data_IF_337475442871
#
_entry.id   IF_337475442871
#
_cell.length_a   1.000
_cell.length_b   1.000
_cell.length_c   1.000
_cell.angle_alpha   90.00
_cell.angle_beta   90.00
_cell.angle_gamma   90.00
#
_symmetry.space_group_name_H-M   'P 1'
#
loop_
_entity.id
_entity.type
_entity.pdbx_description
1 polymer ?
#
# COMPACT_ATOMS: atom_id res chain seq x y z
N UNK A 1 9.63 5.57 -18.22
CA UNK A 1 10.83 5.29 -17.07
C UNK A 1 10.20 5.93 -16.38
N UNK A 2 10.09 5.69 -14.65
CA UNK A 2 10.37 5.51 -13.19
C UNK A 2 11.10 5.86 -12.63
N UNK A 3 12.53 5.71 -12.92
CA UNK A 3 13.76 6.16 -12.11
C UNK A 3 14.47 7.46 -12.88
N UNK A 4 14.23 8.22 -12.13
CA UNK A 4 14.58 9.69 -12.79
C UNK A 4 16.45 9.71 -12.65
N UNK A 5 17.09 9.54 -11.98
CA UNK A 5 18.18 9.89 -11.37
C UNK A 5 19.19 8.46 -12.62
N UNK A 6 18.83 7.50 -13.38
CA UNK A 6 19.48 6.40 -13.85
C UNK A 6 20.59 6.86 -14.25
N UNK A 7 21.29 7.43 -14.95
CA UNK A 7 22.34 8.36 -15.31
C UNK A 7 23.67 8.47 -13.61
N UNK A 8 22.97 8.72 -13.24
CA UNK A 8 23.84 8.99 -11.85
C UNK A 8 23.62 7.47 -11.32
N UNK A 9 22.91 6.82 -11.03
CA UNK A 9 23.09 5.21 -10.60
C UNK A 9 24.29 4.01 -11.41
N UNK A 10 24.30 4.87 -12.88
CA UNK A 10 25.08 3.67 -13.95
C UNK A 10 26.45 4.25 -14.29
N UNK A 11 26.90 5.36 -13.54
CA UNK A 11 28.03 6.09 -14.04
C UNK A 11 29.18 4.93 -13.78
N UNK A 12 29.05 3.82 -12.61
CA UNK A 12 29.68 2.88 -12.70
C UNK A 12 29.79 1.56 -13.72
N UNK A 13 30.76 1.44 -14.96
CA UNK A 13 30.82 0.35 -15.41
C UNK A 13 30.32 -0.87 -15.27
N UNK A 14 29.51 -1.36 -14.26
CA UNK A 14 28.63 -2.91 -13.64
C UNK A 14 27.47 -2.75 -14.39
N UNK A 15 27.77 -3.13 -15.92
CA UNK A 15 25.88 -3.99 -16.06
C UNK A 15 25.20 -4.83 -15.10
N UNK A 16 25.38 -5.33 -14.05
CA UNK A 16 24.23 -4.62 -13.09
C UNK A 16 23.69 -4.09 -12.37
N UNK A 17 24.01 -2.72 -12.53
CA UNK A 17 23.34 -1.62 -12.33
C UNK A 17 21.94 -1.46 -12.95
N UNK A 18 22.49 -1.67 -14.83
CA UNK A 18 21.36 -1.21 -15.58
C UNK A 18 20.15 -2.04 -15.35
N UNK A 19 20.54 -3.52 -15.35
CA UNK A 19 19.62 -4.87 -15.47
C UNK A 19 18.89 -4.63 -14.45
N UNK A 20 19.34 -4.44 -13.00
CA UNK A 20 18.86 -4.14 -11.46
C UNK A 20 17.49 -2.74 -11.66
N UNK A 21 17.98 -1.81 -12.44
CA UNK A 21 17.30 -0.94 -12.78
C UNK A 21 16.25 -1.22 -13.83
N UNK A 22 15.54 -2.28 -14.99
CA UNK A 22 15.13 -2.47 -15.63
C UNK A 22 14.14 -3.42 -14.86
N UNK A 23 14.86 -4.70 -13.93
CA UNK A 23 14.11 -5.32 -13.15
C UNK A 23 13.28 -4.69 -12.47
N UNK A 24 13.48 -3.57 -11.45
CA UNK A 24 12.69 -3.06 -10.49
C UNK A 24 11.81 -1.49 -11.17
N UNK A 25 11.95 -1.46 -12.18
CA UNK A 25 11.17 -0.53 -12.84
C UNK A 25 10.20 -1.48 -13.55
N UNK A 26 10.28 -2.74 -13.87
CA UNK A 26 9.10 -4.01 -14.51
C UNK A 26 8.10 -3.87 -13.72
N UNK A 27 8.53 -4.29 -12.25
CA UNK A 27 8.06 -4.56 -11.24
C UNK A 27 7.11 -3.40 -11.11
N UNK A 28 7.58 -2.37 -10.57
CA UNK A 28 6.58 -1.24 -10.36
C UNK A 28 5.74 -0.73 -11.45
N UNK A 29 6.27 -0.71 -12.78
CA UNK A 29 5.41 -0.39 -13.84
C UNK A 29 4.23 -1.36 -14.03
N UNK A 30 4.25 -2.99 -13.68
CA UNK A 30 3.17 -3.64 -13.93
C UNK A 30 1.91 -3.76 -12.94
N UNK A 31 2.43 -2.80 -11.47
CA UNK A 31 1.25 -2.29 -10.74
C UNK A 31 1.05 -1.14 -10.62
N UNK A 32 1.50 0.00 -11.55
CA UNK A 32 0.52 0.91 -12.35
C UNK A 32 -0.96 1.09 -12.06
N UNK A 33 -1.67 1.84 -11.49
CA UNK A 33 -2.92 1.47 -11.64
C UNK A 33 -3.51 1.47 -13.29
N UNK A 34 -2.73 2.72 -14.47
CA UNK A 34 -3.16 2.14 -16.18
C UNK A 34 -2.95 0.70 -16.36
N UNK A 35 -1.34 0.35 -15.87
CA UNK A 35 -1.34 -1.25 -16.25
C UNK A 35 -2.47 -2.18 -16.04
N UNK A 36 -2.28 -1.97 -14.47
CA UNK A 36 -3.36 -2.94 -13.70
C UNK A 36 -4.78 -2.88 -14.32
N UNK A 37 -5.18 -1.64 -14.62
CA UNK A 37 -6.62 -1.71 -15.03
C UNK A 37 -7.02 -2.46 -16.23
N UNK A 38 -5.45 -2.24 -16.97
CA UNK A 38 -5.90 -2.76 -18.79
C UNK A 38 -5.56 -4.44 -18.72
N UNK A 39 -5.04 -4.91 -17.53
CA UNK A 39 -4.48 -6.47 -17.40
C UNK A 39 -5.80 -7.40 -16.70
N UNK A 40 -6.35 -6.15 -15.78
CA UNK A 40 -7.32 -7.19 -15.11
C UNK A 40 -9.05 -7.11 -14.89
N UNK A 41 -9.31 -5.68 -15.63
CA UNK A 41 -10.36 -5.61 -15.94
C UNK A 41 -10.58 -5.36 -17.47
N UNK A 42 -12.17 -6.53 -17.81
CA UNK A 42 -12.78 -6.38 -18.89
C UNK A 42 -14.27 -6.16 -18.80
N UNK A 43 -14.36 -4.88 -19.65
CA UNK A 43 -16.00 -4.57 -19.78
C UNK A 43 -15.76 -4.99 -22.07
N UNK A 44 -17.02 -5.55 -21.61
CA UNK A 44 -17.63 -5.90 -22.68
C UNK A 44 -18.98 -4.70 -22.99
N UNK A 45 -19.36 -3.91 -23.62
CA UNK A 45 -19.91 -3.05 -23.94
C UNK A 45 -20.97 -3.68 -24.74
N UNK A 46 -21.32 -4.55 -25.58
CA UNK A 46 -22.30 -5.17 -26.24
C UNK A 46 -23.24 -6.02 -25.23
N UNK A 47 -22.01 -7.28 -24.42
CA UNK A 47 -23.12 -8.20 -23.68
C UNK A 47 -23.38 -7.41 -22.17
N UNK A 48 -22.84 -5.92 -21.77
CA UNK A 48 -22.72 -5.30 -20.78
C UNK A 48 -22.13 -5.96 -19.71
N UNK A 49 -21.06 -6.89 -20.00
CA UNK A 49 -20.38 -7.76 -18.90
C UNK A 49 -19.18 -7.53 -18.62
N UNK A 50 -19.10 -7.34 -17.19
CA UNK A 50 -17.98 -6.88 -16.44
C UNK A 50 -16.75 -8.28 -15.97
N UNK A 51 -15.95 -8.16 -16.27
CA UNK A 51 -14.94 -9.18 -16.22
C UNK A 51 -13.94 -8.72 -15.48
N UNK A 52 -13.38 -9.31 -13.87
CA UNK A 52 -12.39 -8.91 -13.29
C UNK A 52 -11.38 -9.90 -13.43
N UNK A 53 -10.03 -10.36 -13.56
CA UNK A 53 -9.22 -11.38 -14.15
C UNK A 53 -10.04 -12.72 -14.64
N UNK A 54 -10.15 -13.49 -14.04
CA UNK A 54 -10.87 -14.49 -15.22
C UNK A 54 -12.55 -15.15 -14.48
N UNK A 55 -12.84 -14.19 -13.56
CA UNK A 55 -13.81 -14.24 -13.02
C UNK A 55 -14.93 -12.97 -13.65
N UNK A 56 -16.29 -13.70 -14.07
CA UNK A 56 -17.29 -12.92 -14.61
C UNK A 56 -17.61 -12.17 -13.81
N UNK A 57 -17.65 -11.07 -13.31
CA UNK A 57 -18.32 -10.15 -11.79
C UNK A 57 -19.79 -10.32 -12.22
N UNK A 58 -20.16 -9.57 -13.82
CA UNK A 58 -21.50 -9.07 -13.50
C UNK A 58 -22.05 -9.35 -15.39
N UNK A 59 -23.63 -9.59 -15.34
CA UNK A 59 -24.20 -8.41 -16.67
C UNK A 59 -24.39 -7.55 -16.36
N UNK A 60 -24.42 -6.07 -16.67
CA UNK A 60 -24.53 -4.93 -16.24
C UNK A 60 -26.35 -4.77 -16.50
N UNK A 61 -27.32 -5.23 -16.38
CA UNK A 61 -28.31 -4.59 -16.87
C UNK A 61 -28.65 -2.93 -16.39
N UNK A 62 -28.21 -2.68 -15.35
CA UNK A 62 -28.66 -0.82 -15.28
C UNK A 62 -27.51 0.21 -15.33
N UNK A 63 -27.06 0.90 -14.50
CA UNK A 63 -26.29 2.04 -14.85
C UNK A 63 -24.60 1.75 -14.16
N UNK A 64 -24.19 1.87 -14.40
CA UNK A 64 -22.11 1.92 -13.47
C UNK A 64 -22.15 3.21 -12.53
N UNK A 65 -22.20 2.53 -11.45
CA UNK A 65 -21.51 3.42 -10.47
C UNK A 65 -20.45 3.66 -10.07
N UNK A 66 -19.72 4.58 -9.75
CA UNK A 66 -18.20 4.38 -8.74
C UNK A 66 -18.25 5.06 -7.47
N UNK A 67 -17.23 4.75 -6.98
CA UNK A 67 -17.03 5.74 -4.95
C UNK A 67 -15.87 4.66 -4.49
N UNK A 68 -15.07 4.89 -3.69
CA UNK A 68 -14.40 4.70 -3.43
C UNK A 68 -12.91 6.08 -2.55
N UNK A 69 -11.82 5.37 -2.44
CA UNK A 69 -10.58 5.81 -1.84
C UNK A 69 -9.47 5.68 -1.44
N UNK A 70 -8.47 6.25 -1.35
CA UNK A 70 -7.23 5.53 -1.52
C UNK A 70 -5.95 6.18 -2.16
N UNK A 71 -4.54 6.46 -1.91
CA UNK A 71 -3.56 7.00 -2.07
C UNK A 71 -3.69 6.67 -3.87
N UNK A 72 -3.82 5.75 -4.37
CA UNK A 72 -3.56 5.32 -5.85
C UNK A 72 -5.20 5.44 -6.49
N UNK A 73 -5.94 5.56 -5.59
CA UNK A 73 -7.87 5.62 -6.24
C UNK A 73 -7.79 6.62 -7.36
N UNK A 74 -7.46 8.01 -7.12
CA UNK A 74 -7.78 8.95 -8.47
C UNK A 74 -6.86 8.34 -9.93
N UNK A 75 -5.91 7.93 -10.02
CA UNK A 75 -5.38 7.08 -10.69
C UNK A 75 -5.91 5.82 -11.50
N UNK A 76 -6.35 5.29 -10.68
CA UNK A 76 -7.13 3.75 -10.90
C UNK A 76 -9.04 4.68 -11.34
N UNK A 77 -9.51 5.77 -10.68
CA UNK A 77 -10.50 6.05 -11.55
C UNK A 77 -9.98 6.64 -12.80
N UNK A 78 -8.92 7.36 -13.42
CA UNK A 78 -8.46 7.72 -14.49
C UNK A 78 -8.50 6.38 -15.14
N UNK A 79 -7.62 5.31 -14.99
CA UNK A 79 -7.57 4.21 -15.52
C UNK A 79 -8.68 3.12 -16.02
N UNK A 80 -9.98 3.16 -14.84
CA UNK A 80 -11.44 2.63 -15.40
C UNK A 80 -12.03 3.45 -16.49
N UNK A 81 -12.14 4.76 -16.46
CA UNK A 81 -12.99 5.33 -17.54
C UNK A 81 -12.26 5.24 -18.81
N UNK A 82 -11.13 5.11 -19.02
CA UNK A 82 -10.29 4.84 -19.93
C UNK A 82 -10.59 3.06 -20.70
N UNK A 83 -10.77 2.28 -18.95
CA UNK A 83 -10.88 0.76 -19.95
C UNK A 83 -11.99 0.53 -19.87
N UNK A 84 -13.27 0.98 -19.31
CA UNK A 84 -14.70 1.04 -19.78
C UNK A 84 -15.48 1.64 -20.25
N UNK A 85 -14.71 2.73 -20.86
CA UNK A 85 -15.35 3.74 -21.51
C UNK A 85 -16.26 4.63 -21.03
N UNK A 86 -16.27 6.31 -20.54
CA UNK A 86 -16.57 7.32 -19.98
C UNK A 86 -18.52 6.96 -20.16
N UNK A 87 -18.65 6.74 -21.47
CA UNK A 87 -20.38 6.87 -21.50
C UNK A 87 -20.97 5.82 -20.91
N UNK A 88 -20.47 4.95 -19.87
CA UNK A 88 -20.82 3.67 -19.52
C UNK A 88 -20.76 3.78 -18.06
N UNK A 89 -20.03 4.32 -17.48
CA UNK A 89 -20.36 5.48 -16.05
C UNK A 89 -20.93 6.49 -16.22
N UNK A 90 -22.31 6.02 -15.37
CA UNK A 90 -22.97 7.18 -15.19
C UNK A 90 -22.52 8.47 -14.54
N UNK A 91 -22.30 8.43 -13.03
CA UNK A 91 -20.87 9.06 -12.34
C UNK A 91 -20.13 8.69 -11.15
N UNK A 92 -19.39 9.15 -10.40
CA UNK A 92 -18.76 8.44 -9.22
C UNK A 92 -18.16 10.18 -8.55
N UNK A 93 -17.57 9.41 -7.28
CA UNK A 93 -16.64 9.80 -6.32
C UNK A 93 -15.98 8.97 -5.73
N UNK A 94 -14.48 9.52 -5.54
CA UNK A 94 -13.35 8.92 -5.36
C UNK A 94 -12.72 9.88 -4.68
N UNK A 95 -12.43 9.62 -3.27
CA UNK A 95 -11.36 10.09 -2.33
C UNK A 95 -10.07 10.09 -2.79
N UNK A 96 -8.76 10.70 -2.71
CA UNK A 96 -7.72 10.67 -3.18
C UNK A 96 -7.03 11.71 -2.52
N UNK A 97 -5.63 11.24 -1.85
CA UNK A 97 -4.44 12.29 -1.74
C UNK A 97 -3.91 12.55 -3.29
N UNK A 98 -4.11 13.85 -3.58
CA UNK A 98 -3.61 14.71 -4.81
C UNK A 98 -4.07 15.55 -5.50
N UNK A 99 -4.01 16.60 -6.41
CA UNK A 99 -4.18 17.61 -6.54
C UNK A 99 -5.03 17.87 -8.13
N UNK A 100 -4.85 16.97 -9.10
CA UNK A 100 -5.28 16.95 -10.41
C UNK A 100 -5.37 15.57 -11.15
N UNK A 101 -6.70 15.30 -11.28
CA UNK A 101 -7.30 14.06 -12.19
C UNK A 101 -7.36 14.21 -13.42
N UNK A 102 -7.52 13.49 -14.43
CA UNK A 102 -8.27 14.41 -16.17
C UNK A 102 -9.79 13.18 -15.75
N UNK A 103 -10.88 12.45 -14.50
CA UNK A 103 -12.06 12.21 -15.18
C UNK A 103 -13.07 12.88 -15.45
N UNK A 104 -13.53 12.18 -16.10
CA UNK A 104 -14.54 12.86 -16.92
C UNK A 104 -16.08 12.67 -16.36
N UNK A 105 -16.60 11.43 -15.76
CA UNK A 105 -17.11 10.96 -15.08
C UNK A 105 -17.41 11.07 -13.36
N UNK A 106 -16.28 10.65 -12.75
CA UNK A 106 -15.73 10.55 -11.55
C UNK A 106 -15.39 11.80 -11.14
N UNK A 107 -15.27 12.20 -10.34
CA UNK A 107 -15.20 13.26 -9.34
C UNK A 107 -14.41 12.56 -7.88
N UNK A 108 -13.21 13.71 -8.62
CA UNK A 108 -11.69 13.14 -7.46
C UNK A 108 -12.16 14.36 -6.40
N UNK A 109 -11.73 13.99 -5.01
CA UNK A 109 -12.29 14.32 -3.85
C UNK A 109 -10.39 14.49 -3.31
N UNK A 110 -9.40 15.28 -3.45
CA UNK A 110 -8.49 15.55 -2.51
C UNK A 110 -8.54 15.79 -1.07
N UNK A 111 -8.45 14.67 -0.08
CA UNK A 111 -8.90 14.13 1.57
C UNK A 111 -7.21 14.71 2.20
N UNK A 112 -7.63 14.31 3.29
CA UNK A 112 -6.07 14.39 4.48
C UNK A 112 -5.59 12.69 4.30
N UNK A 113 -4.54 12.93 4.58
CA UNK A 113 -3.93 12.13 4.53
C UNK A 113 -2.07 12.30 5.40
N UNK A 114 -1.61 11.52 6.07
CA UNK A 114 -1.60 10.66 6.90
C UNK A 114 -3.05 10.77 7.46
N UNK A 115 -4.04 12.03 7.99
CA UNK A 115 -4.46 13.21 9.21
C UNK A 115 -5.89 12.90 8.04
N UNK A 116 -6.75 11.90 8.73
CA UNK A 116 -8.25 12.24 8.21
C UNK A 116 -8.67 14.02 8.29
N UNK A 117 -9.40 14.48 7.45
CA UNK A 117 -9.78 15.61 7.35
C UNK A 117 -11.56 16.02 7.10
N UNK A 118 -11.81 17.45 6.53
CA UNK A 118 -13.41 17.13 6.50
C UNK A 118 -13.75 17.16 5.09
N UNK A 119 -12.60 16.99 4.41
CA UNK A 119 -12.52 17.24 3.00
C UNK A 119 -12.67 15.91 2.66
N UNK A 120 -12.33 14.60 3.09
CA UNK A 120 -12.64 13.49 2.89
C UNK A 120 -14.26 12.95 3.51
N UNK A 121 -14.26 13.57 4.87
CA UNK A 121 -15.78 13.02 5.30
C UNK A 121 -16.73 13.71 3.95
N UNK A 122 -16.56 15.11 4.01
CA UNK A 122 -17.76 15.73 2.68
C UNK A 122 -17.52 14.58 1.59
N UNK A 123 -16.43 13.80 1.11
CA UNK A 123 -16.70 12.91 0.11
C UNK A 123 -17.04 12.11 0.03
N UNK A 124 -17.15 11.07 1.64
CA UNK A 124 -17.91 10.56 1.67
C UNK A 124 -19.59 10.41 1.81
N UNK A 125 -19.71 11.58 2.26
CA UNK A 125 -21.45 12.21 2.41
C UNK A 125 -21.41 11.98 1.03
N UNK A 126 -20.92 12.45 0.03
CA UNK A 126 -20.95 12.55 -1.28
C UNK A 126 -21.09 11.19 -1.92
N UNK A 127 -20.72 10.63 -1.66
CA UNK A 127 -20.77 9.05 -2.12
C UNK A 127 -22.18 8.28 -1.93
N UNK A 128 -22.14 8.51 -0.91
CA UNK A 128 -23.49 7.73 0.17
C UNK A 128 -24.70 8.62 -0.73
N UNK A 129 -24.81 9.34 -0.47
CA UNK A 129 -25.76 10.95 -1.00
C UNK A 129 -25.94 9.96 -2.90
N UNK A 130 -25.23 9.13 -3.50
CA UNK A 130 -25.58 8.82 -4.94
C UNK A 130 -26.51 7.68 -4.72
N UNK A 131 -26.48 6.82 -3.75
CA UNK A 131 -27.58 5.69 -3.72
C UNK A 131 -29.32 6.50 -3.55
N UNK A 132 -29.66 7.32 -3.01
CA UNK A 132 -30.74 8.51 -2.94
C UNK A 132 -30.92 8.91 -4.33
N UNK A 133 -30.16 9.89 -4.29
CA UNK A 133 -29.92 11.30 -5.68
C UNK A 133 -30.50 10.35 -7.11
N UNK A 134 -29.91 8.70 -7.05
CA UNK A 134 -29.61 8.42 -8.35
C UNK A 134 -31.18 7.23 -8.13
N UNK A 135 -31.86 7.10 -6.84
CA UNK A 135 -32.21 5.73 -6.70
C UNK A 135 -31.94 4.44 -7.40
N UNK A 136 -30.60 4.22 -6.57
CA UNK A 136 -29.82 3.00 -6.74
C UNK A 136 -30.08 1.78 -6.50
N UNK A 137 -30.48 0.77 -6.97
CA UNK A 137 -31.25 -0.60 -7.11
C UNK A 137 -30.26 -1.61 -7.34
N UNK A 138 -30.96 -3.01 -7.43
CA UNK A 138 -30.46 -4.11 -7.47
C UNK A 138 -29.74 -4.19 -8.87
N UNK A 139 -30.41 -3.45 -9.97
CA UNK A 139 -30.12 -3.32 -11.41
C UNK A 139 -28.90 -2.85 -11.75
N UNK A 140 -28.35 -2.25 -10.72
CA UNK A 140 -27.10 -1.26 -11.47
C UNK A 140 -25.66 -1.31 -10.49
N UNK A 141 -24.65 -1.38 -10.52
CA UNK A 141 -23.33 -1.85 -10.86
C UNK A 141 -23.21 -0.58 -9.60
N UNK A 142 -22.07 -0.86 -8.35
CA UNK A 142 -21.66 -0.10 -7.66
C UNK A 142 -20.25 -0.58 -8.21
N UNK A 143 -18.67 -0.24 -8.61
CA UNK A 143 -17.25 -0.17 -8.73
C UNK A 143 -17.32 0.38 -7.45
N UNK A 144 -16.40 0.11 -6.52
CA UNK A 144 -15.56 0.98 -5.35
C UNK A 144 -13.98 0.32 -5.78
N UNK A 145 -13.41 2.05 -5.92
CA UNK A 145 -12.14 1.56 -6.08
C UNK A 145 -10.95 1.61 -4.66
N UNK A 146 -10.51 0.84 -4.07
CA UNK A 146 -9.72 1.09 -3.41
C UNK A 146 -8.30 0.77 -2.84
N UNK A 147 -7.71 1.95 -2.91
CA UNK A 147 -6.13 1.35 -2.39
C UNK A 147 -5.44 1.98 -1.15
N UNK A 148 -4.63 1.56 -1.10
CA UNK A 148 -3.61 2.26 0.53
C UNK A 148 -3.66 2.99 0.79
N UNK A 149 -3.77 3.71 2.24
CA UNK A 149 -4.48 4.95 2.71
C UNK A 149 -5.84 5.60 2.84
N UNK A 150 -6.79 4.50 2.58
CA UNK A 150 -8.10 4.72 2.65
C UNK A 150 -8.92 5.14 3.54
N UNK A 151 -7.96 4.34 5.11
CA UNK A 151 -8.38 4.39 5.96
C UNK A 151 -8.70 6.16 6.60
N UNK A 152 -7.72 6.28 6.21
CA UNK A 152 -7.48 8.32 6.34
C UNK A 152 -8.71 9.04 5.54
N UNK A 153 -8.37 8.21 3.84
CA UNK A 153 -9.36 8.96 2.83
C UNK A 153 -10.52 8.97 2.84
N UNK A 154 -10.58 8.37 3.85
CA UNK A 154 -12.22 7.91 3.25
C UNK A 154 -13.06 7.76 5.24
N UNK A 155 -12.83 8.89 6.12
CA UNK A 155 -13.18 9.40 7.39
C UNK A 155 -15.35 9.00 7.20
N UNK A 156 -15.72 9.09 8.03
CA UNK A 156 -16.81 8.60 8.26
C UNK A 156 -17.44 8.20 9.39
N UNK A 157 -17.20 9.05 10.73
CA UNK A 157 -17.26 8.48 12.21
C UNK A 157 -19.16 8.38 12.10
N UNK A 158 -19.07 7.33 13.30
CA UNK A 158 -20.58 7.49 13.66
C UNK A 158 -21.34 8.64 14.42
N UNK A 159 -22.66 8.88 14.14
CA UNK A 159 -23.35 9.32 15.16
C UNK A 159 -22.97 10.07 16.31
N UNK A 160 -22.88 11.14 17.07
CA UNK A 160 -22.76 11.31 18.30
C UNK A 160 -20.92 11.56 18.30
N UNK A 161 -20.42 10.90 17.55
CA UNK A 161 -18.68 10.60 17.89
C UNK A 161 -18.01 11.66 16.27
N UNK A 162 -17.19 12.72 17.17
CA UNK A 162 -16.98 14.14 16.20
C UNK A 162 -15.49 12.83 15.10
N UNK A 163 -14.92 13.77 13.98
CA UNK A 163 -14.06 13.29 13.67
C UNK A 163 -12.22 13.80 14.69
N UNK A 164 -12.39 14.54 15.19
CA UNK A 164 -11.49 15.01 16.07
C UNK A 164 -11.39 13.81 17.12
N UNK A 165 -12.66 13.21 17.97
CA UNK A 165 -12.49 12.28 18.91
C UNK A 165 -12.28 11.11 18.26
N UNK A 166 -12.51 10.74 16.53
CA UNK A 166 -12.06 9.50 16.29
C UNK A 166 -10.35 9.42 16.11
N UNK A 167 -9.76 10.77 15.74
CA UNK A 167 -8.39 11.53 15.37
C UNK A 167 -7.38 11.20 16.66
N UNK A 168 -7.93 11.09 17.88
CA UNK A 168 -7.59 11.56 19.08
C UNK A 168 -7.76 9.94 19.93
N UNK A 169 -8.88 8.88 19.34
CA UNK A 169 -8.46 7.70 19.73
C UNK A 169 -7.51 6.75 18.75
N UNK A 170 -7.50 6.82 17.89
CA UNK A 170 -6.30 6.30 17.00
C UNK A 170 -4.86 6.81 17.23
N UNK A 171 -4.72 8.16 17.55
CA UNK A 171 -3.49 8.61 18.43
C UNK A 171 -3.07 7.95 19.31
N UNK A 172 -3.95 7.90 20.38
CA UNK A 172 -3.99 7.07 21.74
C UNK A 172 -3.37 5.55 21.30
N UNK A 173 -4.00 5.18 20.59
CA UNK A 173 -3.77 3.71 20.22
C UNK A 173 -2.50 3.02 19.34
N UNK A 174 -2.27 4.95 18.80
CA UNK A 174 -0.71 4.53 18.34
C UNK A 174 0.14 4.65 19.20
N UNK A 175 -0.22 5.42 20.13
CA UNK A 175 1.18 5.79 21.01
C UNK A 175 1.20 4.54 21.97
N UNK A 176 0.49 3.92 22.59
CA UNK A 176 0.49 2.73 22.99
C UNK A 176 0.73 1.22 22.52
N UNK A 177 1.37 1.19 21.02
CA UNK A 177 2.14 0.79 20.42
C UNK A 177 0.82 -0.59 19.96
N UNK A 178 -0.39 -0.53 19.94
CA UNK A 178 -1.02 -1.51 19.81
C UNK A 178 -0.94 -1.65 17.99
N UNK A 179 -1.22 -2.77 17.78
CA UNK A 179 -0.66 -2.98 16.00
C UNK A 179 -2.35 -3.12 15.53
N UNK A 180 -1.67 -3.10 13.94
CA UNK A 180 -2.85 -2.43 13.11
C UNK A 180 -3.90 -2.95 12.94
N UNK A 181 -4.00 -4.46 13.38
CA UNK A 181 -4.97 -5.48 13.24
C UNK A 181 -5.91 -5.05 14.56
N UNK A 182 -5.42 -4.30 15.57
CA UNK A 182 -6.27 -4.65 16.99
C UNK A 182 -6.86 -3.02 16.73
N UNK A 183 -5.83 -2.08 16.25
CA UNK A 183 -6.51 -0.56 15.60
C UNK A 183 -7.77 -0.17 15.07
N UNK A 184 -7.66 -1.52 14.21
CA UNK A 184 -8.77 -1.55 13.00
C UNK A 184 -9.82 -2.10 13.98
N UNK A 185 -10.23 -2.77 15.08
CA UNK A 185 -11.10 -3.26 15.53
C UNK A 185 -11.63 -2.10 16.10
N UNK A 186 -11.43 -1.45 16.70
CA UNK A 186 -11.91 -0.11 17.12
C UNK A 186 -12.21 1.08 15.71
N UNK A 187 -11.25 1.36 15.25
CA UNK A 187 -11.74 2.13 13.85
C UNK A 187 -12.93 1.83 13.05
N UNK A 188 -13.56 0.19 13.00
CA UNK A 188 -14.43 0.12 12.44
C UNK A 188 -15.32 0.37 12.84
N UNK A 189 -15.68 -0.18 14.25
CA UNK A 189 -16.82 0.14 14.82
C UNK A 189 -17.32 1.68 15.10
N UNK A 190 -16.32 2.56 14.81
CA UNK A 190 -16.44 3.47 15.48
C UNK A 190 -16.31 4.76 14.09
N UNK A 191 -17.14 3.76 12.89
CA UNK A 191 -17.27 3.99 11.21
C UNK A 191 -18.60 3.51 10.83
N UNK A 192 -19.32 4.62 10.23
CA UNK A 192 -20.47 4.42 9.33
C UNK A 192 -20.24 3.35 8.06
N UNK A 193 -18.87 3.76 7.48
CA UNK A 193 -18.39 3.24 5.90
C UNK A 193 -16.99 1.73 6.41
N UNK A 194 -16.78 1.59 7.19
CA UNK A 194 -15.70 0.56 7.21
C UNK A 194 -16.19 -0.79 7.94
N UNK A 195 -15.48 -2.30 8.24
CA UNK A 195 -16.38 -3.44 8.44
C UNK A 195 -17.05 -3.47 7.77
N UNK A 196 -17.44 -3.60 6.52
CA UNK A 196 -18.24 -4.20 5.57
C UNK A 196 -19.30 -2.56 5.47
N UNK A 197 -19.39 -1.92 6.02
CA UNK A 197 -20.71 -0.90 6.50
C UNK A 197 -20.70 -0.40 4.98
N UNK A 198 -19.62 0.28 4.56
CA UNK A 198 -20.23 0.63 3.21
C UNK A 198 -20.35 -0.26 2.01
N UNK A 199 -20.53 -1.55 2.20
CA UNK A 199 -20.93 -2.59 0.91
C UNK A 199 -21.79 -2.65 1.51
N UNK A 200 -22.89 -3.06 2.73
CA UNK A 200 -24.02 -3.74 3.41
C UNK A 200 -24.99 -2.18 2.91
N UNK A 201 -23.95 -0.46 3.20
CA UNK A 201 -25.35 0.32 2.47
C UNK A 201 -26.00 0.52 1.29
N UNK A 202 -25.25 -0.35 0.39
CA UNK A 202 -25.73 -0.43 -0.93
C UNK A 202 -26.63 -1.78 -1.34
N UNK A 203 -26.98 -2.35 -0.20
CA UNK A 203 -27.49 -3.54 -0.21
C UNK A 203 -28.84 -3.33 -0.87
N UNK A 204 -29.26 -3.47 -1.77
CA UNK A 204 -29.15 -5.22 -2.67
C UNK A 204 -28.44 -4.85 -3.67
N UNK A 205 -27.58 -3.86 -4.34
CA UNK A 205 -27.05 -3.25 -5.52
C UNK A 205 -25.55 -4.02 -5.50
N UNK A 206 -25.41 -4.89 -6.43
CA UNK A 206 -24.00 -5.33 -6.42
C UNK A 206 -22.88 -4.27 -6.47
N UNK A 207 -22.30 -5.21 -5.70
CA UNK A 207 -20.79 -3.75 -5.43
C UNK A 207 -19.22 -5.01 -5.47
N UNK A 208 -18.62 -4.37 -6.53
CA UNK A 208 -17.68 -5.06 -6.76
C UNK A 208 -16.08 -3.86 -6.82
N UNK A 209 -15.53 -4.55 -6.06
CA UNK A 209 -14.20 -3.66 -5.15
C UNK A 209 -12.86 -4.01 -5.93
N UNK A 210 -12.32 -3.08 -6.78
CA UNK A 210 -10.98 -3.71 -7.11
C UNK A 210 -10.06 -2.29 -6.20
N UNK A 211 -8.95 -3.62 -6.09
CA UNK A 211 -8.40 -3.30 -4.60
C UNK A 211 -6.48 -3.10 -5.27
N UNK A 212 -5.69 -2.25 -4.77
CA UNK A 212 -4.47 -2.04 -4.98
C UNK A 212 -4.23 -2.18 -3.84
N UNK A 213 -3.62 -3.54 -3.06
CA UNK A 213 -3.20 -3.61 -1.68
C UNK A 213 -1.72 -3.41 -1.56
N UNK A 214 -1.76 -2.48 -0.81
CA UNK A 214 -0.20 -2.09 0.31
C UNK A 214 0.30 -2.94 1.27
N UNK A 215 -0.85 -3.79 2.23
CA UNK A 215 -1.07 -4.38 3.22
C UNK A 215 -0.37 -5.94 3.03
N UNK A 216 0.68 -6.11 3.90
CA UNK A 216 1.65 -6.99 3.72
C UNK A 216 0.58 -8.25 4.42
N UNK A 217 0.66 -9.63 3.49
CA UNK A 217 -0.19 -10.41 3.40
C UNK A 217 -1.78 -10.76 2.59
N UNK A 218 -2.28 -9.29 1.95
CA UNK A 218 -3.65 -8.75 1.63
C UNK A 218 -4.53 -9.04 2.23
N UNK A 219 -4.75 -8.67 3.55
CA UNK A 219 -6.19 -9.18 4.58
C UNK A 219 -6.67 -7.97 3.96
N UNK A 220 -7.60 -8.20 3.57
CA UNK A 220 -9.05 -7.71 3.00
C UNK A 220 -9.77 -6.46 4.37
N UNK A 221 -9.54 -7.66 5.45
CA UNK A 221 -10.14 -6.87 6.73
C UNK A 221 -9.45 -5.72 7.00
N UNK A 222 -8.05 -5.59 6.85
CA UNK A 222 -7.04 -4.71 7.36
C UNK A 222 -7.12 -3.41 6.42
N UNK A 223 -7.29 -3.97 5.10
CA UNK A 223 -7.02 -2.73 3.35
C UNK A 223 -8.11 -2.10 3.88
N UNK A 224 -8.07 -0.30 4.13
CA UNK A 224 -8.69 0.19 3.72
C UNK A 224 -9.58 0.44 5.36
N UNK A 225 -9.73 -0.51 6.23
CA UNK A 225 -10.40 -1.17 6.90
C UNK A 225 -11.27 -1.63 6.63
N UNK A 226 -11.68 -2.77 5.61
CA UNK A 226 -12.43 -3.37 4.73
C UNK A 226 -13.89 -2.52 4.45
N UNK A 227 -14.20 -1.79 4.20
CA UNK A 227 -14.95 -0.81 3.97
C UNK A 227 -16.19 -1.58 2.96
N UNK A 228 -15.85 -2.64 1.68
CA UNK A 228 -16.96 -3.73 1.40
C UNK A 228 -16.51 -5.24 2.22
N UNK A 229 -15.54 -5.27 3.49
CA UNK A 229 -15.61 -6.91 3.37
C UNK A 229 -15.90 -6.50 4.53
N UNK A 230 -16.91 -7.83 5.09
CA UNK A 230 -17.26 -8.25 6.93
C UNK A 230 -16.37 -8.09 7.62
N UNK A 231 -16.20 -7.81 8.97
CA UNK A 231 -15.75 -7.46 9.98
C UNK A 231 -15.94 -8.52 11.00
N UNK A 232 -15.15 -8.85 10.88
CA UNK A 232 -14.99 -10.64 11.68
C UNK A 232 -14.91 -10.29 13.35
N UNK A 233 -14.64 -8.64 13.87
CA UNK A 233 -14.50 -8.17 14.95
C UNK A 233 -15.52 -8.00 15.57
N UNK A 234 -16.08 -7.85 17.16
CA UNK A 234 -16.88 -7.19 17.81
C UNK A 234 -17.21 -5.95 18.50
N UNK A 235 -18.18 -5.32 19.21
CA UNK A 235 -17.80 -4.43 19.77
C UNK A 235 -17.04 -5.02 21.14
N UNK A 236 -17.44 -5.94 21.40
CA UNK A 236 -16.47 -6.64 22.70
C UNK A 236 -15.16 -6.12 22.77
N UNK A 237 -14.64 -6.88 21.16
CA UNK A 237 -13.31 -6.81 20.97
C UNK A 237 -12.57 -5.67 21.23
N UNK A 238 -13.32 -4.17 20.63
CA UNK A 238 -13.37 -2.93 20.55
C UNK A 238 -12.99 -2.60 21.75
N UNK A 239 -13.98 -2.90 22.93
CA UNK A 239 -13.87 -2.56 24.18
C UNK A 239 -12.78 -2.85 24.61
N UNK A 240 -12.84 -4.25 24.72
CA UNK A 240 -11.52 -5.11 25.81
C UNK A 240 -9.96 -4.84 25.45
N UNK A 241 -10.37 -4.68 23.84
CA UNK A 241 -8.44 -3.41 23.33
C UNK A 241 -8.16 -2.41 23.92
N UNK A 242 -9.30 -1.30 24.29
CA UNK A 242 -9.05 -0.12 25.10
C UNK A 242 -8.95 -0.84 26.61
N UNK A 243 -8.99 -1.45 27.41
CA UNK A 243 -8.65 -2.05 28.66
C UNK A 243 -7.70 -2.65 28.41
N UNK A 244 -7.19 -3.36 27.63
CA UNK A 244 -5.90 -4.22 27.34
C UNK A 244 -4.61 -3.21 27.44
N UNK A 245 -5.14 -2.14 27.02
CA UNK A 245 -4.08 -0.68 27.05
C UNK A 245 -4.09 0.60 27.93
N UNK A 246 -5.36 0.35 28.83
CA UNK A 246 -5.18 0.95 29.92
C UNK A 246 -6.01 2.76 29.26
N UNK A 247 -6.70 2.31 28.06
CA UNK A 247 -7.51 3.83 27.66
C UNK A 247 -8.52 4.53 27.90
N UNK A 248 -9.42 3.17 28.42
CA UNK A 248 -10.19 3.60 28.92
C UNK A 248 -10.97 5.07 29.58
N UNK A 249 -9.94 5.68 30.24
CA UNK A 249 -10.10 6.94 30.67
C UNK A 249 -9.35 7.98 30.17
N UNK A 250 -8.71 7.61 28.86
CA UNK A 250 -7.90 8.40 28.01
C UNK A 250 -8.50 8.91 26.65
N UNK A 251 -9.77 8.03 26.26
CA UNK A 251 -10.18 8.38 25.38
C UNK A 251 -11.58 9.39 25.35
N UNK A 252 -11.96 9.64 24.12
CA UNK A 252 -13.67 10.55 24.40
C UNK A 252 -14.48 9.63 25.18
N UNK A 253 -15.33 10.44 25.34
CA UNK A 253 -16.08 10.05 26.43
C UNK A 253 -17.25 9.66 25.72
N UNK A 254 -17.75 10.30 24.34
CA UNK A 254 -18.08 9.55 23.21
C UNK A 254 -17.49 8.35 22.51
N UNK A 255 -16.76 8.24 22.38
CA UNK A 255 -16.35 7.28 21.96
C UNK A 255 -16.28 5.89 22.89
N UNK A 256 -16.22 5.78 24.51
CA UNK A 256 -16.12 5.11 25.12
C UNK A 256 -17.60 4.65 25.43
N UNK A 257 -18.81 5.69 25.60
CA UNK A 257 -20.23 5.25 25.66
C UNK A 257 -20.83 4.54 24.61
N UNK A 258 -20.19 5.01 23.28
CA UNK A 258 -20.49 4.40 22.31
C UNK A 258 -20.18 2.49 22.07
N UNK A 259 -18.96 2.37 22.70
CA UNK A 259 -18.37 1.09 22.38
C UNK A 259 -19.02 0.73 23.53
N UNK A 260 -19.26 1.13 24.78
CA UNK A 260 -20.30 0.43 25.89
C UNK A 260 -21.83 0.19 25.40
N UNK A 261 -22.12 1.12 24.96
CA UNK A 261 -23.80 0.53 24.64
C UNK A 261 -23.59 -0.70 23.24
N UNK A 262 -22.47 -0.10 22.13
CA UNK A 262 -22.65 -1.57 21.44
C UNK A 262 -22.20 -3.50 22.30
N UNK A 263 -21.60 -3.29 23.35
CA UNK A 263 -21.80 -4.43 23.67
C UNK A 263 -22.44 -5.06 24.60
N UNK A 264 -23.94 -3.40 25.40
CA UNK A 264 -24.72 -3.91 25.15
C UNK A 264 -25.95 -4.54 24.18
N UNK A 265 -25.58 -4.53 22.95
CA UNK A 265 -26.99 -4.29 21.86
C UNK A 265 -27.86 -2.94 21.29
N UNK A 266 -27.11 -2.37 22.05
CA UNK A 266 -28.24 -1.54 21.86
C UNK A 266 -27.72 -0.35 20.13
N UNK A 267 -26.55 -0.95 19.72
CA UNK A 267 -26.02 -0.39 18.39
C UNK A 267 -26.05 -1.71 17.53
N UNK A 268 -26.64 -1.57 16.45
CA UNK A 268 -26.21 -2.65 15.79
C UNK A 268 -24.46 -2.80 15.20
N UNK A 269 -24.51 -4.25 15.33
CA UNK A 269 -22.92 -5.03 15.15
C UNK A 269 -22.39 -4.43 13.49
N UNK A 270 -21.06 -4.54 13.46
CA UNK A 270 -20.30 -4.80 12.03
C UNK A 270 -20.93 -5.85 11.17
N UNK A 271 -21.63 -5.35 9.95
CA UNK A 271 -21.84 -6.61 8.81
C UNK A 271 -20.97 -8.14 8.95
N UNK A 272 -21.39 -9.14 9.26
CA UNK A 272 -20.50 -10.27 9.62
C UNK A 272 -20.35 -11.24 8.24
N UNK A 273 -21.73 -10.75 7.21
CA UNK A 273 -22.03 -11.17 5.85
C UNK A 273 -22.46 -10.37 5.10
N UNK A 274 -21.96 -10.26 4.06
CA UNK A 274 -22.07 -9.45 2.71
C UNK A 274 -22.46 -9.90 1.80
N UNK A 275 -23.50 -10.57 1.03
CA UNK A 275 -24.17 -11.32 -0.24
C UNK A 275 -24.33 -10.30 -1.43
N UNK A 276 -23.87 -9.13 -1.25
CA UNK A 276 -23.84 -8.28 -2.57
C UNK A 276 -22.51 -7.48 -3.12
N UNK A 277 -21.32 -7.92 -2.02
CA UNK A 277 -19.90 -7.54 -2.26
C UNK A 277 -18.98 -8.52 -2.85
N UNK A 278 -18.31 -8.33 -3.92
CA UNK A 278 -17.22 -8.87 -4.54
C UNK A 278 -15.65 -8.38 -4.50
N UNK A 279 -14.72 -8.73 -3.66
CA UNK A 279 -13.58 -7.71 -3.88
C UNK A 279 -12.24 -8.69 -4.59
N UNK A 280 -12.05 -7.52 -5.29
CA UNK A 280 -10.73 -8.37 -5.88
C UNK A 280 -9.16 -7.53 -5.56
N UNK A 281 -8.80 -7.85 -5.53
CA UNK A 281 -7.18 -7.89 -5.33
C UNK A 281 -6.70 -7.70 -6.97
N UNK A 282 -6.61 -6.61 -7.53
CA UNK A 282 -6.26 -6.50 -8.60
C UNK A 282 -4.64 -6.30 -8.96
N UNK A 283 -3.83 -5.70 -7.78
CA UNK A 283 -2.61 -5.12 -7.35
C UNK A 283 -1.83 -5.49 -6.18
N UNK A 284 -0.69 -5.89 -5.81
CA UNK A 284 -0.19 -6.17 -4.73
C UNK A 284 0.99 -6.67 -5.22
N UNK A 285 2.00 -6.82 -4.06
CA UNK A 285 3.42 -6.92 -3.72
C UNK A 285 3.78 -8.01 -4.49
N UNK A 286 3.23 -8.99 -4.59
CA UNK A 286 3.64 -10.66 -5.28
C UNK A 286 3.52 -10.15 -6.85
N UNK A 287 2.56 -9.81 -7.31
CA UNK A 287 2.33 -9.11 -8.95
C UNK A 287 3.77 -8.36 -9.48
N UNK A 288 4.14 -7.37 -8.39
CA UNK A 288 5.18 -6.80 -8.77
C UNK A 288 6.48 -7.68 -8.90
N UNK A 289 6.69 -8.61 -7.90
CA UNK A 289 8.04 -9.48 -8.07
C UNK A 289 8.08 -10.63 -9.02
N UNK A 290 6.80 -10.94 -9.61
CA UNK A 290 6.33 -11.98 -10.59
C UNK A 290 6.90 -11.26 -12.10
N UNK A 291 6.31 -9.80 -12.04
CA UNK A 291 6.74 -9.44 -13.37
C UNK A 291 8.35 -8.82 -12.81
N UNK A 292 9.27 -8.45 -11.89
CA UNK A 292 10.59 -8.51 -11.59
C UNK A 292 11.40 -9.54 -12.36
N UNK A 293 10.94 -11.21 -11.72
CA UNK A 293 11.01 -12.20 -11.72
C UNK A 293 11.34 -12.69 -13.66
N UNK A 294 10.43 -12.09 -13.92
CA UNK A 294 9.79 -12.09 -15.58
C UNK A 294 10.95 -11.46 -16.31
N UNK A 295 11.45 -10.22 -16.11
CA UNK A 295 12.29 -9.37 -16.63
C UNK A 295 13.28 -9.69 -16.12
N UNK A 296 13.81 -10.17 -14.85
CA UNK A 296 15.17 -11.00 -14.56
C UNK A 296 15.44 -12.11 -15.50
N UNK A 297 14.58 -13.01 -16.03
CA UNK A 297 14.74 -14.27 -17.03
C UNK A 297 15.02 -13.53 -18.51
N UNK A 298 14.06 -12.91 -18.41
CA UNK A 298 14.41 -12.06 -20.07
C UNK A 298 16.08 -11.35 -20.00
N UNK A 299 16.53 -10.96 -18.98
CA UNK A 299 18.07 -10.45 -19.05
C UNK A 299 18.75 -11.59 -18.71
N UNK A 300 18.80 -12.62 -18.94
CA UNK A 300 19.61 -14.01 -18.51
C UNK A 300 19.39 -14.38 -16.95
N UNK A 301 18.88 -14.02 -16.38
CA UNK A 301 19.11 -14.29 -14.82
C UNK A 301 18.23 -15.88 -14.98
N UNK A 302 18.60 -16.54 -13.32
CA UNK A 302 17.76 -17.29 -12.88
C UNK A 302 16.92 -17.14 -11.60
N UNK A 303 16.03 -16.50 -11.67
CA UNK A 303 14.91 -15.44 -10.39
C UNK A 303 14.45 -16.55 -9.66
N UNK A 304 14.59 -16.19 -7.93
CA UNK A 304 13.93 -16.80 -7.19
C UNK A 304 12.97 -15.50 -6.51
N UNK A 305 11.63 -15.78 -6.39
CA UNK A 305 10.68 -15.13 -5.11
C UNK A 305 10.78 -15.75 -3.72
N UNK A 306 11.84 -15.11 -2.74
CA UNK A 306 11.69 -15.65 -1.54
C UNK A 306 10.16 -15.72 -0.89
N UNK A 307 9.91 -14.10 -0.85
CA UNK A 307 8.56 -13.98 0.09
C UNK A 307 8.08 -12.57 -0.87
N UNK A 308 6.58 -12.51 -0.69
CA UNK A 308 6.01 -10.92 -0.30
C UNK A 308 5.63 -11.01 0.58
N UNK A 309 6.15 -10.90 1.72
CA UNK A 309 5.60 -10.82 3.17
C UNK A 309 6.63 -10.84 4.43
N UNK A 310 7.74 -10.00 3.89
CA UNK A 310 9.09 -9.83 4.39
C UNK A 310 8.19 -8.94 5.33
N UNK A 311 8.61 -9.18 6.46
CA UNK A 311 8.32 -7.91 8.08
C UNK A 311 9.48 -8.18 8.71
N UNK A 312 9.26 -7.18 10.54
CA UNK A 312 10.43 -7.46 10.99
C UNK A 312 11.10 -6.13 11.00
N UNK A 313 12.31 -5.92 12.18
CA UNK A 313 13.01 -5.27 11.83
C UNK A 313 14.01 -5.15 10.26
N UNK A 314 14.34 -4.34 9.80
CA UNK A 314 15.08 -4.03 8.73
C UNK A 314 16.40 -4.44 8.72
N UNK A 315 17.13 -4.00 9.81
CA UNK A 315 18.72 -4.53 10.14
C UNK A 315 18.97 -6.10 9.75
N UNK A 316 18.19 -6.60 10.96
CA UNK A 316 17.71 -8.06 11.21
C UNK A 316 16.81 -8.48 9.77
N UNK A 317 16.17 -8.03 9.09
CA UNK A 317 15.82 -8.75 7.64
C UNK A 317 17.12 -8.84 6.72
N UNK A 318 17.94 -7.30 6.51
CA UNK A 318 18.89 -7.58 5.34
C UNK A 318 20.27 -8.25 5.80
N UNK A 319 20.12 -8.35 6.78
CA UNK A 319 21.48 -9.00 7.52
C UNK A 319 20.84 -10.27 7.53
N UNK A 320 19.81 -11.00 7.89
CA UNK A 320 19.76 -12.69 7.35
C UNK A 320 19.82 -12.88 6.40
N UNK A 321 19.16 -12.09 5.06
CA UNK A 321 19.64 -12.00 3.66
C UNK A 321 20.58 -12.43 3.24
N UNK A 322 21.16 -11.71 3.29
CA UNK A 322 22.84 -11.63 2.99
C UNK A 322 23.29 -12.66 3.66
N UNK A 323 22.92 -13.25 4.38
CA UNK A 323 23.61 -14.37 5.36
C UNK A 323 23.63 -15.76 4.55
N UNK A 324 21.73 -15.88 4.65
CA UNK A 324 21.52 -17.12 3.73
C UNK A 324 22.32 -17.20 2.34
N UNK A 325 22.49 -15.51 1.44
CA UNK A 325 23.05 -15.45 0.34
C UNK A 325 24.53 -16.70 0.25
N UNK A 326 25.55 -15.59 1.19
CA UNK A 326 26.82 -16.34 1.18
C UNK A 326 26.91 -17.71 1.57
N UNK A 327 26.05 -18.32 2.66
CA UNK A 327 25.84 -19.76 2.97
C UNK A 327 25.60 -20.83 1.99
N UNK A 328 24.64 -20.21 0.79
CA UNK A 328 24.36 -20.95 -1.07
C UNK A 328 23.09 -21.51 -0.34
N UNK A 329 22.06 -20.78 0.29
CA UNK A 329 20.96 -21.44 0.42
C UNK A 329 20.47 -21.26 -0.59
N UNK A 330 20.58 -20.16 -1.80
CA UNK A 330 19.95 -20.02 -3.08
C UNK A 330 20.60 -20.51 -3.92
N UNK A 331 21.67 -21.30 -4.18
CA UNK A 331 22.34 -22.00 -4.99
C UNK A 331 21.50 -22.38 -6.55
N UNK A 332 22.21 -21.79 -7.67
CA UNK A 332 21.23 -22.12 -8.81
C UNK A 332 20.53 -20.99 -8.74
N UNK A 333 20.40 -19.86 -8.00
CA UNK A 333 19.50 -18.66 -8.43
C UNK A 333 20.47 -17.53 -8.27
N UNK A 334 20.55 -16.60 -9.39
CA UNK A 334 21.51 -15.21 -9.31
C UNK A 334 20.56 -14.26 -9.12
N UNK A 335 18.99 -13.69 -9.65
CA UNK A 335 18.16 -12.88 -9.06
C UNK A 335 17.50 -12.99 -7.95
N UNK A 336 17.31 -12.81 -6.50
CA UNK A 336 16.81 -13.06 -5.36
C UNK A 336 16.04 -11.98 -5.40
N UNK A 337 14.59 -12.53 -4.55
CA UNK A 337 13.80 -11.31 -4.70
C UNK A 337 12.60 -11.70 -4.14
N UNK A 338 12.69 -10.25 -2.77
CA UNK A 338 12.01 -10.33 -1.72
C UNK A 338 10.99 -9.21 -1.85
N UNK A 339 9.55 -9.37 -1.04
CA UNK A 339 8.72 -7.91 -1.00
C UNK A 339 8.28 -8.30 0.55
N UNK A 340 7.81 -6.76 0.72
CA UNK A 340 7.12 -6.66 2.13
C UNK A 340 7.38 -5.55 2.73
N UNK A 341 6.97 -5.59 3.78
CA UNK A 341 7.73 -4.09 4.81
C UNK A 341 7.84 -4.13 5.83
N UNK A 342 9.63 -3.70 6.05
CA UNK A 342 9.99 -3.80 7.59
C UNK A 342 10.12 -2.83 7.64
N UNK A 343 9.86 -2.65 8.89
CA UNK A 343 9.97 -1.33 10.23
C UNK A 343 11.35 -1.22 11.21
N UNK A 344 12.14 0.19 11.20
CA UNK A 344 13.23 0.62 12.04
C UNK A 344 12.54 0.98 13.07
N UNK A 345 13.19 0.61 14.19
CA UNK A 345 12.71 1.42 15.68
C UNK A 345 13.99 2.40 15.88
N UNK A 346 13.34 3.42 15.40
CA UNK A 346 14.04 4.78 15.12
C UNK A 346 14.71 4.98 17.08
N UNK A 347 15.85 5.11 17.48
CA UNK A 347 15.99 6.25 18.34
C UNK A 347 16.03 7.83 18.39
N UNK A 348 15.60 8.42 19.60
CA UNK A 348 15.21 9.68 19.62
C UNK A 348 16.67 10.85 18.74
N UNK A 349 17.43 10.56 18.99
CA UNK A 349 18.37 11.06 17.82
C UNK A 349 19.16 10.47 16.47
N UNK A 350 17.70 9.90 16.22
CA UNK A 350 18.22 9.01 14.78
C UNK A 350 18.85 10.06 13.79
N UNK A 351 19.31 9.52 12.82
CA UNK A 351 19.63 10.57 11.36
C UNK A 351 18.54 10.29 10.39
N UNK A 352 18.97 10.87 9.29
CA UNK A 352 18.33 11.01 7.85
C UNK A 352 18.50 9.35 7.40
N UNK A 353 17.20 9.12 6.93
CA UNK A 353 16.74 7.94 5.89
C UNK A 353 15.36 7.28 6.30
N UNK A 354 15.13 6.13 5.74
CA UNK A 354 14.18 5.41 5.61
C UNK A 354 14.39 3.93 5.69
N UNK A 355 13.31 2.99 5.79
CA UNK A 355 13.64 1.78 5.98
C UNK A 355 14.13 0.76 4.55
N UNK A 356 14.18 1.58 3.33
CA UNK A 356 15.13 0.70 1.86
C UNK A 356 16.30 1.25 1.91
N UNK A 357 16.70 2.70 2.39
CA UNK A 357 17.82 3.38 2.35
C UNK A 357 18.84 2.43 3.10
N UNK A 358 17.98 2.47 4.44
CA UNK A 358 18.60 1.41 5.74
C UNK A 358 19.02 -0.60 5.31
N UNK A 359 17.84 -0.97 4.61
CA UNK A 359 17.66 -2.18 4.25
C UNK A 359 19.74 -2.26 3.37
N UNK A 360 19.27 -1.52 2.30
CA UNK A 360 20.38 -1.15 1.37
C UNK A 360 21.76 -1.03 2.13
N UNK A 361 21.18 -0.59 2.74
CA UNK A 361 23.00 0.28 3.40
C UNK A 361 23.56 -1.25 4.66
N UNK A 362 22.72 -1.77 5.27
CA UNK A 362 23.00 -2.92 5.94
C UNK A 362 23.55 -4.11 5.20
N UNK A 363 22.73 -4.68 4.01
CA UNK A 363 23.08 -5.03 2.79
C UNK A 363 24.51 -4.70 2.68
N UNK A 364 24.74 -3.41 2.59
CA UNK A 364 26.48 -2.82 1.77
C UNK A 364 27.47 -3.82 2.74
N UNK A 365 27.19 -3.48 4.03
CA UNK A 365 28.17 -4.24 4.61
C UNK A 365 28.13 -5.80 5.05
N UNK A 366 26.74 -5.92 5.02
CA UNK A 366 26.81 -7.68 5.06
C UNK A 366 27.26 -8.50 4.06
N UNK A 367 27.47 -8.20 2.68
CA UNK A 367 27.21 -8.40 1.24
C UNK A 367 29.01 -8.47 1.32
N UNK A 368 29.94 -7.60 1.98
CA UNK A 368 31.25 -7.53 1.29
C UNK A 368 31.91 -8.91 1.60
N UNK A 369 31.53 -9.86 2.16
CA UNK A 369 32.25 -11.21 2.00
C UNK A 369 32.03 -12.39 0.91
N UNK A 370 31.28 -11.71 0.21
CA UNK A 370 30.46 -12.36 -0.96
C UNK A 370 31.54 -12.91 -1.77
N UNK A 371 31.92 -13.94 -2.41
CA UNK A 371 33.06 -13.86 -3.45
C UNK A 371 33.00 -13.38 -4.61
N UNK A 372 31.75 -13.89 -5.34
CA UNK A 372 31.39 -12.82 -6.87
C UNK A 372 31.26 -11.44 -6.75
N UNK A 373 30.66 -11.23 -8.26
CA UNK A 373 29.84 -9.89 -7.95
C UNK A 373 28.57 -9.62 -7.59
N UNK A 374 28.10 -9.19 -6.66
CA UNK A 374 26.69 -8.57 -6.33
C UNK A 374 26.41 -7.48 -6.47
N UNK A 375 25.31 -7.05 -6.48
CA UNK A 375 24.42 -6.12 -6.33
C UNK A 375 22.95 -6.47 -5.15
N UNK A 376 23.12 -5.29 -4.13
CA UNK A 376 21.52 -5.21 -3.61
C UNK A 376 20.63 -3.91 -3.60
N UNK A 377 19.77 -4.04 -3.97
CA UNK A 377 18.76 -3.00 -3.90
C UNK A 377 17.20 -2.86 -3.10
N UNK A 378 17.01 -1.83 -2.38
CA UNK A 378 15.49 -1.97 -2.07
C UNK A 378 15.21 -0.60 -2.15
N UNK A 379 13.48 -0.71 -2.26
CA UNK A 379 12.83 0.72 -2.97
C UNK A 379 11.44 -0.07 -2.53
N UNK A 380 10.88 1.51 -1.88
CA UNK A 380 9.37 1.71 -1.57
C UNK A 380 8.75 1.73 -3.19
N UNK A 381 7.88 1.07 -3.60
CA UNK A 381 7.25 1.33 -4.99
C UNK A 381 6.44 2.46 -5.29
N UNK A 382 5.84 3.22 -3.71
CA UNK A 382 5.45 4.49 -4.12
C UNK A 382 6.02 5.66 -4.50
N UNK A 383 7.25 5.30 -4.18
CA UNK A 383 8.34 6.81 -4.95
C UNK A 383 9.12 7.30 -3.39
N UNK A 384 8.25 6.47 -2.15
CA UNK A 384 9.20 7.51 -1.08
C UNK A 384 9.72 6.41 -0.07
N UNK A 385 10.67 6.89 0.65
CA UNK A 385 10.89 6.00 1.86
C UNK A 385 11.64 6.61 3.05
N UNK A 386 10.52 7.08 3.65
CA UNK A 386 10.02 8.37 4.49
C UNK A 386 10.46 9.42 4.30
N UNK A 387 11.43 9.57 3.15
CA UNK A 387 12.06 11.29 2.54
C UNK A 387 10.77 10.84 1.14
N UNK A 388 10.54 12.06 1.29
CA UNK A 388 8.92 11.86 -0.35
C UNK A 388 10.00 11.87 -1.80
N UNK A 389 11.28 12.00 -1.62
CA UNK A 389 11.86 12.61 -2.90
C UNK A 389 13.03 11.15 -3.25
N UNK A 390 13.12 10.36 -2.10
CA UNK A 390 14.20 9.17 -2.38
C UNK A 390 12.90 7.76 -2.08
N UNK A 391 12.65 7.08 -3.37
CA UNK A 391 12.26 5.79 -3.26
C UNK A 391 13.13 4.69 -2.47
N UNK A 392 14.84 4.85 -2.34
CA UNK A 392 15.43 3.49 -1.77
C UNK A 392 16.75 3.97 -2.45
N UNK A 393 17.91 2.95 -2.00
CA UNK A 393 19.02 3.09 -2.50
C UNK A 393 19.10 1.49 -3.00
N UNK A 394 20.62 1.56 -4.06
CA UNK A 394 21.05 -0.33 -4.64
C UNK A 394 22.69 0.49 -4.35
N UNK A 395 23.03 -0.92 -4.12
CA UNK A 395 24.66 -0.89 -3.65
C UNK A 395 24.83 -1.88 -4.47
N UNK A 396 26.57 -2.18 -4.81
CA UNK A 396 27.05 -3.03 -5.44
C UNK A 396 28.75 -3.44 -4.77
N UNK A 397 29.56 -3.97 -5.28
CA UNK A 397 30.81 -4.36 -4.41
C UNK A 397 31.41 -3.33 -4.91
N UNK A 398 31.33 -2.13 -5.49
CA UNK A 398 32.11 -0.89 -5.30
C UNK A 398 31.69 0.18 -4.33
N UNK A 399 30.45 -0.13 -4.04
CA UNK A 399 29.90 0.86 -2.89
C UNK A 399 30.88 0.88 -1.22
N UNK A 400 31.22 -0.26 -1.13
CA UNK A 400 32.04 -0.17 0.23
C UNK A 400 33.30 0.43 -0.15
N UNK A 401 33.71 0.32 -1.14
CA UNK A 401 35.00 0.84 -1.80
C UNK A 401 35.34 2.49 -2.13
N UNK A 402 34.43 2.67 -2.38
CA UNK A 402 33.44 3.90 -2.66
C UNK A 402 34.04 5.16 -1.12
N UNK A 403 33.31 4.43 -0.10
CA UNK A 403 33.28 4.79 1.06
C UNK A 403 34.45 4.75 1.79
N UNK A 404 34.80 4.07 1.72
CA UNK A 404 36.80 3.69 2.15
C UNK A 404 37.25 4.85 1.48
N UNK A 405 37.39 4.83 0.24
CA UNK A 405 38.10 5.86 -0.52
C UNK A 405 37.90 7.40 -0.27
N UNK A 406 36.67 7.56 0.17
CA UNK A 406 35.94 8.93 1.11
C UNK A 406 36.67 8.47 2.00
N UNK A 407 37.13 8.01 2.78
CA UNK A 407 37.27 8.30 4.38
C UNK A 407 36.19 8.34 5.03
N UNK A 408 34.82 7.47 4.66
CA UNK A 408 33.54 7.15 5.35
C UNK A 408 33.11 6.20 6.22
N UNK A 409 33.50 6.23 7.26
CA UNK A 409 33.00 5.34 8.25
C UNK A 409 31.38 4.83 8.12
N UNK A 410 30.97 3.80 6.95
CA UNK A 410 29.74 3.46 6.91
C UNK A 410 28.70 3.30 8.07
N UNK A 411 29.77 1.96 8.81
CA UNK A 411 29.02 1.67 10.06
C UNK A 411 28.44 2.47 10.84
N UNK A 412 29.08 3.60 11.24
CA UNK A 412 29.01 4.90 12.04
C UNK A 412 27.31 5.57 11.63
N UNK A 413 27.34 5.45 10.39
CA UNK A 413 26.08 5.93 9.59
C UNK A 413 24.93 5.09 9.94
N UNK A 414 25.08 3.71 10.03
CA UNK A 414 23.95 2.61 9.86
C UNK A 414 24.04 2.48 11.11
N UNK A 415 24.64 2.88 12.44
CA UNK A 415 24.51 2.44 13.83
C UNK A 415 23.30 3.91 14.03
N UNK A 416 23.30 4.99 13.07
CA UNK A 416 23.12 6.26 13.61
C UNK A 416 21.60 6.61 12.97
N UNK A 417 21.04 5.65 11.87
CA UNK A 417 20.30 5.10 11.13
C UNK A 417 20.35 6.70 10.23
N UNK A 418 21.32 7.40 9.67
CA UNK A 418 21.53 8.15 9.00
C UNK A 418 21.93 7.76 7.48
N UNK A 419 21.25 6.41 6.44
CA UNK A 419 21.21 6.14 5.54
C UNK A 419 21.31 6.62 4.17
N UNK A 420 20.40 8.15 4.73
CA UNK A 420 20.38 9.16 3.26
C UNK A 420 21.99 9.94 3.26
N UNK A 421 22.22 10.32 4.84
CA UNK A 421 23.46 11.07 4.51
C UNK A 421 24.57 10.44 4.02
N UNK A 422 24.51 9.01 4.51
CA UNK A 422 25.95 7.99 3.84
C UNK A 422 25.76 8.52 2.79
N UNK A 423 24.97 7.77 1.75
CA UNK A 423 24.57 7.71 0.66
C UNK A 423 24.57 8.80 -0.22
N UNK A 424 24.62 10.12 -0.20
CA UNK A 424 24.60 11.32 -0.52
C UNK A 424 26.52 11.87 -0.38
N UNK A 425 27.16 10.69 0.27
CA UNK A 425 28.56 11.27 0.82
C UNK A 425 28.93 9.93 -0.44
N UNK A 426 28.44 9.01 -0.72
CA UNK A 426 29.20 8.17 -1.37
C UNK A 426 29.00 8.56 -2.56
N UNK A 427 27.49 8.86 -2.82
CA UNK A 427 27.40 9.30 -4.40
C UNK A 427 26.43 8.22 -5.32
N UNK A 428 25.73 7.92 -6.37
CA UNK A 428 25.35 6.92 -7.23
C UNK A 428 24.62 5.53 -6.54
N UNK A 429 23.84 5.98 -5.65
CA UNK A 429 23.49 4.96 -4.56
C UNK A 429 21.90 5.61 -4.38
N UNK A 430 21.52 6.68 -4.32
CA UNK A 430 19.99 6.79 -4.09
C UNK A 430 19.30 6.78 -5.26
N UNK A 431 18.02 6.05 -4.87
CA UNK A 431 16.99 5.77 -6.07
C UNK A 431 15.96 6.74 -5.86
N UNK A 432 15.84 7.36 -7.05
CA UNK A 432 14.74 8.64 -7.25
C UNK A 432 13.61 8.51 -8.27
N UNK A 433 12.66 8.12 -7.83
CA UNK A 433 11.71 8.34 -8.64
C UNK A 433 10.33 9.46 -8.88
N UNK A 434 10.21 9.78 -7.56
CA UNK A 434 9.41 10.64 -7.37
C UNK A 434 7.98 9.84 -7.52
N UNK A 435 6.69 10.78 -7.32
CA UNK A 435 5.24 9.68 -6.46
C UNK A 435 5.19 8.87 -8.34
N UNK A 436 5.04 7.72 -7.77
CA UNK A 436 4.82 6.49 -9.15
C UNK A 436 3.24 6.50 -8.84
N UNK A 437 2.50 7.06 -8.50
CA UNK A 437 1.32 6.82 -8.18
C UNK A 437 0.69 5.56 -7.65
N UNK A 438 1.11 4.46 -7.47
CA UNK A 438 0.80 3.25 -6.62
C UNK A 438 1.19 2.73 -5.28
N UNK A 439 1.33 2.40 -4.93
CA UNK A 439 1.79 1.20 -3.82
C UNK A 439 1.48 0.03 -3.70
N UNK A 440 2.36 -0.68 -3.35
CA UNK A 440 2.65 -2.17 -3.13
C UNK A 440 3.34 -2.85 -1.74
N UNK A 441 3.76 -1.57 -1.28
CA UNK A 441 5.11 -1.77 -0.15
C UNK A 441 6.04 -1.56 -0.71
N UNK A 442 7.66 -2.37 -0.46
CA UNK A 442 8.76 -2.38 -0.86
C UNK A 442 8.73 -3.68 -1.50
N UNK A 443 10.07 -3.82 -2.37
CA UNK A 443 10.15 -4.73 -3.32
C UNK A 443 12.19 -4.36 -2.91
N UNK A 444 12.64 -5.00 -3.13
CA UNK A 444 14.20 -5.78 -2.39
C UNK A 444 15.13 -6.78 -3.70
N UNK A 445 15.59 -6.45 -3.97
CA UNK A 445 16.65 -7.39 -4.95
C UNK A 445 17.86 -7.58 -4.91
N UNK A 446 18.82 -8.91 -4.85
CA UNK A 446 19.99 -9.46 -4.87
C UNK A 446 20.18 -9.45 -6.42
N UNK A 447 21.15 -9.29 -7.07
CA UNK A 447 22.08 -9.95 -8.63
C UNK A 447 22.74 -10.35 -7.76
N UNK A 448 23.68 -11.48 -8.29
CA UNK A 448 24.60 -12.65 -8.33
C UNK A 448 25.44 -12.55 -9.38
N UNK A 449 26.56 -12.66 -9.39
CA UNK A 449 27.37 -13.00 -10.46
C UNK A 449 28.87 -13.35 -10.11
#
# INVERSE_FOLDING_TARGET
>A
MIIKNRDELTTTALTLRHQALKIIEAGIEHVLPATIMKSAVNYNPESRSLKVDDAVCSNVDGRIFVIGGGKASGLMAEALEDKIGVNNILTGIVNCKGKSYSTKRIKVINAGHPIPDKRGLNGVKQMLALKDKHSINNNDLVICLISGGGSALMPFPVDGISLEDKQRTTELLLKCGAVIHEINKVRKHLSKIKGGRLGGFYSPTKVISLIISDVVGDDLDAIASGPTYPDSSTFQDAYNLLKKYDLTASVPESVLSYLERGCRCEVAETPKSLTNCYNHIIGNNRLALEAMAQKSTELGFTPIIITAKQKGDTAEAAYARAKEIIEGKYQGYNSILIGGETTLKLPENSGKGGRNQHYAAVSMLAMNSYPGHWLAASVGTDGSDYLPDVAGAMVDNNTPLTATSHGINAKAYIDRFDSNTLFKKIGGSLIITGNTGTNVSDVMLYLLM
#
